data_IF_749120093494
#
_entry.id   IF_749120093494
#
_cell.length_a   1.000
_cell.length_b   1.000
_cell.length_c   1.000
_cell.angle_alpha   90.00
_cell.angle_beta   90.00
_cell.angle_gamma   90.00
#
_symmetry.space_group_name_H-M   'P 1'
#
loop_
_entity.id
_entity.type
_entity.pdbx_description
1 polymer ?
#
# COMPACT_ATOMS: atom_id res chain seq x y z
N UNK A 1 9.90 3.07 25.29
CA UNK A 1 8.42 3.51 25.40
C UNK A 1 7.94 2.85 24.62
N UNK A 2 6.93 2.08 24.96
CA UNK A 2 5.99 1.04 23.97
C UNK A 2 5.25 1.63 23.07
N UNK A 3 5.38 2.05 21.58
CA UNK A 3 4.08 2.77 20.71
C UNK A 3 2.99 1.70 20.67
N UNK A 4 1.62 2.10 20.33
CA UNK A 4 0.49 1.37 20.32
C UNK A 4 0.15 1.23 18.87
N UNK A 5 -0.49 0.63 18.21
CA UNK A 5 -0.99 0.40 16.71
C UNK A 5 -2.31 1.42 16.96
N UNK A 6 -2.50 2.60 15.96
CA UNK A 6 -3.80 2.86 16.10
C UNK A 6 -4.68 1.91 15.08
N UNK A 7 -5.78 1.41 15.33
CA UNK A 7 -7.08 0.92 15.06
C UNK A 7 -7.56 1.02 13.74
N UNK A 8 -7.51 2.75 13.67
CA UNK A 8 -7.92 2.93 12.05
C UNK A 8 -7.58 2.41 11.21
N UNK A 9 -5.65 3.45 11.47
CA UNK A 9 -4.96 3.11 9.96
C UNK A 9 -3.73 2.17 10.39
N UNK A 10 -3.59 1.55 11.43
CA UNK A 10 -2.56 0.58 11.89
C UNK A 10 -1.01 1.25 11.84
N UNK A 11 -0.98 2.26 11.92
CA UNK A 11 0.50 2.86 12.16
C UNK A 11 0.79 2.70 13.54
N UNK A 12 1.74 2.49 14.27
CA UNK A 12 2.53 2.62 15.54
C UNK A 12 2.41 4.56 15.51
N UNK A 13 1.89 4.79 16.84
CA UNK A 13 1.50 5.75 17.14
C UNK A 13 1.58 6.25 18.53
N UNK A 14 1.90 7.44 19.23
CA UNK A 14 1.55 7.92 20.55
C UNK A 14 0.13 8.76 20.39
N UNK A 15 -1.01 8.06 20.64
CA UNK A 15 -2.38 8.71 21.01
C UNK A 15 -1.80 10.42 21.72
N UNK A 16 -2.28 11.17 20.97
CA UNK A 16 -2.43 12.64 21.89
C UNK A 16 -3.54 12.69 23.20
N UNK A 17 -3.16 13.49 24.37
CA UNK A 17 -4.03 13.29 25.57
C UNK A 17 -5.95 13.34 24.80
N UNK A 18 -5.70 13.38 24.36
CA UNK A 18 -7.81 13.59 23.76
C UNK A 18 -7.22 12.55 22.97
N UNK A 19 -6.86 10.93 22.81
CA UNK A 19 -7.17 9.73 22.35
C UNK A 19 -6.74 9.98 20.94
N UNK A 20 -6.38 11.00 20.30
CA UNK A 20 -6.47 11.33 18.92
C UNK A 20 -5.37 11.19 18.18
N UNK A 21 -5.32 10.08 16.97
CA UNK A 21 -4.14 9.82 16.33
C UNK A 21 -3.89 10.81 15.43
N UNK A 22 -2.22 10.84 15.67
CA UNK A 22 -1.47 11.46 14.75
C UNK A 22 -1.19 11.48 13.46
N UNK A 23 -1.69 10.22 12.91
CA UNK A 23 -1.52 9.84 11.31
C UNK A 23 -2.82 10.04 10.84
N UNK A 24 -3.75 9.62 11.17
CA UNK A 24 -5.18 9.59 10.13
C UNK A 24 -6.45 10.57 11.23
N UNK A 25 -5.84 11.27 12.37
CA UNK A 25 -6.59 12.45 13.24
C UNK A 25 -8.07 11.73 13.77
N UNK A 26 -8.21 10.47 14.08
CA UNK A 26 -9.30 9.74 14.44
C UNK A 26 -9.20 9.42 15.58
N UNK A 27 -10.22 9.22 16.38
CA UNK A 27 -10.24 9.28 17.38
C UNK A 27 -9.94 7.41 17.89
N UNK A 28 -8.87 6.99 18.60
CA UNK A 28 -8.48 5.58 18.97
C UNK A 28 -9.85 4.95 19.97
N UNK A 29 -10.05 5.76 20.83
CA UNK A 29 -11.18 4.88 21.92
C UNK A 29 -12.51 5.06 20.93
N UNK A 30 -12.68 5.49 19.80
CA UNK A 30 -13.96 5.82 19.09
C UNK A 30 -14.48 4.28 18.09
N UNK A 31 -12.81 3.12 18.14
CA UNK A 31 -12.83 2.34 17.20
C UNK A 31 -13.86 1.20 17.90
N UNK A 32 -14.22 0.42 16.48
CA UNK A 32 -15.06 -0.79 16.49
C UNK A 32 -13.77 -2.12 17.39
N UNK A 33 -14.45 -3.11 18.42
CA UNK A 33 -13.80 -3.55 18.88
C UNK A 33 -12.83 -4.54 18.01
N UNK A 34 -13.94 -5.31 16.78
CA UNK A 34 -12.97 -5.59 16.06
C UNK A 34 -11.99 -5.17 15.03
N UNK A 35 -11.61 -3.94 14.88
CA UNK A 35 -10.24 -3.29 14.54
C UNK A 35 -9.23 -3.60 15.45
N UNK A 36 -9.68 -3.89 16.86
CA UNK A 36 -8.33 -4.16 17.56
C UNK A 36 -7.45 -5.54 17.03
N UNK A 37 -8.09 -6.52 16.65
CA UNK A 37 -7.99 -7.71 16.24
C UNK A 37 -6.54 -7.79 14.56
N UNK A 38 -7.03 -6.55 14.59
CA UNK A 38 -6.03 -6.66 13.20
C UNK A 38 -4.69 -5.48 13.37
N UNK A 39 -3.69 -5.84 12.58
CA UNK A 39 -2.44 -4.93 12.52
C UNK A 39 -1.93 -4.75 11.51
N UNK A 40 -1.22 -3.89 10.67
CA UNK A 40 -0.26 -4.22 9.25
C UNK A 40 0.24 -4.80 9.71
N UNK A 41 0.72 -5.45 8.25
CA UNK A 41 1.93 -6.42 7.93
C UNK A 41 2.74 -6.12 6.55
N UNK A 42 3.60 -6.28 6.16
CA UNK A 42 4.33 -6.04 5.31
C UNK A 42 4.24 -7.13 4.70
N UNK A 43 4.30 -7.56 3.45
CA UNK A 43 3.96 -8.51 2.37
C UNK A 43 4.43 -8.62 1.07
N UNK A 44 5.26 -9.40 0.88
CA UNK A 44 6.53 -9.61 -0.93
C UNK A 44 5.55 -10.62 -1.55
N UNK A 45 5.04 -10.14 -2.91
CA UNK A 45 4.79 -11.17 -4.30
C UNK A 45 5.37 -12.78 -3.71
N UNK A 46 6.81 -12.64 -3.73
CA UNK A 46 7.08 -13.81 -3.53
C UNK A 46 7.69 -14.96 -2.50
N UNK A 47 7.22 -14.22 -1.46
CA UNK A 47 7.07 -14.78 0.09
C UNK A 47 5.81 -16.33 0.56
N UNK A 48 6.67 -16.88 1.61
CA UNK A 48 5.67 -17.98 1.86
C UNK A 48 5.07 -17.10 3.02
N UNK A 49 3.79 -17.53 2.86
CA UNK A 49 2.78 -17.52 3.78
C UNK A 49 2.18 -18.50 4.79
N UNK A 50 1.99 -18.13 6.09
CA UNK A 50 1.20 -18.52 7.24
C UNK A 50 -0.19 -19.16 6.44
N UNK A 51 0.08 -21.51 7.25
CA UNK A 51 -1.52 -21.39 6.79
C UNK A 51 -2.57 -20.95 7.70
N UNK A 52 -2.67 -19.93 7.44
CA UNK A 52 -3.95 -19.30 8.35
C UNK A 52 -4.53 -18.33 7.52
N UNK A 53 -5.90 -17.87 7.62
CA UNK A 53 -6.33 -16.97 7.35
C UNK A 53 -6.25 -15.17 7.09
N UNK A 54 -5.37 -14.65 6.14
CA UNK A 54 -5.14 -13.16 6.31
C UNK A 54 -6.42 -12.43 7.27
N UNK A 55 -7.30 -12.49 7.40
CA UNK A 55 -8.58 -11.65 7.71
C UNK A 55 -8.99 -12.16 9.38
N UNK A 56 -9.37 -13.60 9.47
CA UNK A 56 -9.35 -13.83 10.65
C UNK A 56 -8.68 -14.52 11.24
N UNK A 57 -7.37 -15.07 11.22
CA UNK A 57 -6.40 -15.91 11.70
C UNK A 57 -7.16 -17.39 12.27
N UNK A 58 -7.64 -17.75 11.56
CA UNK A 58 -8.09 -19.05 11.77
C UNK A 58 -7.12 -19.82 10.38
N UNK A 59 -6.75 -21.57 10.65
CA UNK A 59 -5.95 -22.21 9.95
C UNK A 59 -6.51 -22.36 8.67
N UNK A 60 -6.13 -22.35 7.70
CA UNK A 60 -6.54 -22.50 5.82
C UNK A 60 -5.30 -23.21 5.07
N UNK A 61 -5.93 -24.08 4.64
CA UNK A 61 -4.60 -24.12 3.52
C UNK A 61 -5.15 -23.53 2.08
N UNK A 62 -5.71 -22.79 1.96
CA UNK A 62 -6.99 -22.36 0.99
C UNK A 62 -6.39 -20.92 0.26
N UNK A 63 -5.43 -20.99 -0.41
CA UNK A 63 -4.74 -19.94 -1.03
C UNK A 63 -5.43 -19.50 -2.22
N UNK A 64 -5.70 -18.29 -2.13
CA UNK A 64 -6.11 -17.53 -3.49
C UNK A 64 -5.69 -16.29 -4.25
N UNK A 65 -5.94 -16.01 -5.13
CA UNK A 65 -4.82 -15.37 -6.01
C UNK A 65 -5.98 -13.34 -5.98
N UNK A 66 -5.19 -12.84 -5.48
CA UNK A 66 -5.60 -11.84 -4.45
C UNK A 66 -4.84 -10.45 -6.05
N UNK A 67 -5.95 -9.94 -6.42
CA UNK A 67 -5.85 -8.79 -7.89
C UNK A 67 -5.95 -7.88 -7.89
N UNK A 68 -5.45 -6.90 -8.03
CA UNK A 68 -5.50 -5.45 -6.85
C UNK A 68 -5.53 -4.43 -8.34
N UNK A 69 -5.58 -3.46 -8.35
CA UNK A 69 -5.09 -2.09 -9.10
C UNK A 69 -4.80 -1.12 -8.48
N UNK A 70 -3.16 -0.53 -8.72
CA UNK A 70 -3.27 0.69 -7.84
C UNK A 70 -2.60 1.75 -9.05
N UNK A 71 -3.12 2.74 -8.50
CA UNK A 71 -2.69 4.00 -9.52
C UNK A 71 -1.79 4.58 -8.93
N UNK A 72 -0.31 4.10 -9.44
CA UNK A 72 0.62 4.85 -9.06
C UNK A 72 1.14 5.85 -9.26
N UNK A 73 0.88 7.08 -8.80
CA UNK A 73 1.46 8.57 -8.71
C UNK A 73 2.90 8.90 -9.04
N UNK A 74 3.81 7.46 -9.03
CA UNK A 74 5.22 7.55 -9.26
C UNK A 74 5.70 8.76 -10.44
N UNK A 75 4.32 8.78 -11.57
CA UNK A 75 5.07 10.06 -12.51
C UNK A 75 4.74 11.18 -12.08
N UNK A 76 4.05 11.60 -11.12
CA UNK A 76 4.23 13.61 -10.21
C UNK A 76 5.73 13.53 -10.05
N UNK A 77 6.41 12.80 -9.34
CA UNK A 77 7.57 12.85 -8.98
C UNK A 77 8.96 13.25 -10.06
N UNK A 78 8.97 12.32 -11.06
CA UNK A 78 10.10 12.57 -12.27
C UNK A 78 9.10 13.61 -13.08
N UNK A 79 8.20 13.25 -13.72
CA UNK A 79 7.18 14.17 -14.17
C UNK A 79 7.66 15.88 -13.69
N UNK A 80 7.44 16.44 -12.55
CA UNK A 80 7.88 17.57 -11.93
C UNK A 80 9.04 17.92 -12.48
N UNK A 81 9.62 16.85 -12.35
CA UNK A 81 11.71 17.38 -12.90
C UNK A 81 11.62 17.74 -13.97
N UNK A 82 11.30 16.47 -14.74
CA UNK A 82 11.36 17.11 -16.59
C UNK A 82 10.12 18.03 -17.14
N UNK A 83 9.36 18.37 -15.99
CA UNK A 83 8.13 19.25 -16.48
C UNK A 83 9.15 20.56 -16.52
N UNK A 84 10.01 20.92 -15.01
CA UNK A 84 10.63 21.82 -14.77
C UNK A 84 11.28 22.43 -15.93
N UNK A 85 12.48 21.27 -16.30
CA UNK A 85 13.73 21.24 -17.19
C UNK A 85 12.70 21.49 -18.53
N UNK A 86 11.63 20.95 -19.13
CA UNK A 86 10.82 21.36 -20.44
C UNK A 86 10.70 23.21 -20.24
N UNK A 87 10.22 23.20 -19.36
CA UNK A 87 9.47 24.42 -19.31
C UNK A 87 10.90 25.67 -19.35
N UNK A 88 11.98 25.11 -18.53
CA UNK A 88 12.89 26.50 -18.64
C UNK A 88 13.87 25.99 -19.80
N UNK A 89 14.02 25.15 -20.53
CA UNK A 89 13.92 25.27 -22.02
C UNK A 89 12.83 25.48 -22.96
N UNK A 90 12.05 25.65 -22.50
CA UNK A 90 10.89 26.08 -23.57
C UNK A 90 10.56 28.09 -23.68
N UNK A 91 11.02 28.66 -22.59
CA UNK A 91 11.25 30.14 -22.49
C UNK A 91 12.70 30.62 -23.21
N UNK A 92 13.33 29.37 -23.36
CA UNK A 92 14.50 29.92 -25.04
C UNK A 92 13.65 29.32 -26.33
N UNK A 93 12.67 29.08 -26.51
CA UNK A 93 12.12 28.11 -27.34
C UNK A 93 10.34 28.18 -27.75
N UNK A 94 10.25 29.73 -27.33
CA UNK A 94 8.95 29.59 -27.42
C UNK A 94 7.49 28.88 -27.92
N UNK A 95 8.30 29.27 -29.38
CA UNK A 95 7.26 28.93 -30.17
C UNK A 95 7.37 27.64 -30.77
N UNK A 96 7.95 25.80 -30.37
CA UNK A 96 8.01 25.21 -30.67
C UNK A 96 7.47 24.17 -29.30
N UNK A 97 7.95 24.93 -28.26
CA UNK A 97 7.62 23.67 -27.07
C UNK A 97 5.79 23.99 -27.15
N UNK A 98 5.08 25.11 -27.42
CA UNK A 98 3.78 24.89 -27.80
C UNK A 98 3.50 23.71 -28.50
N UNK A 99 3.74 23.64 -29.72
CA UNK A 99 2.94 22.35 -30.48
C UNK A 99 3.45 21.24 -29.91
N UNK A 100 4.09 20.58 -29.21
CA UNK A 100 4.78 19.31 -28.22
C UNK A 100 3.94 19.27 -27.21
N UNK A 101 3.47 20.72 -26.48
CA UNK A 101 2.85 20.58 -25.06
C UNK A 101 1.42 19.52 -25.30
N UNK A 102 0.42 19.73 -25.75
CA UNK A 102 -0.46 18.38 -25.99
C UNK A 102 -0.26 17.06 -26.37
N UNK A 103 1.08 16.92 -27.09
CA UNK A 103 1.13 15.82 -27.15
C UNK A 103 1.88 15.00 -25.48
N UNK A 104 2.31 16.04 -25.41
CA UNK A 104 2.99 15.91 -23.64
C UNK A 104 2.02 15.50 -22.82
N UNK A 105 1.17 16.25 -22.96
CA UNK A 105 -0.58 16.21 -21.86
C UNK A 105 -1.00 14.63 -22.06
N UNK A 106 -1.04 13.89 -23.65
CA UNK A 106 -2.06 12.92 -24.03
C UNK A 106 -0.47 11.56 -23.56
N UNK A 107 0.40 11.89 -23.29
CA UNK A 107 1.49 10.87 -23.25
C UNK A 107 1.54 11.04 -21.33
N UNK A 108 1.29 11.98 -20.82
CA UNK A 108 0.78 12.21 -19.38
C UNK A 108 -0.14 11.61 -18.67
N UNK A 109 -1.07 11.30 -19.54
CA UNK A 109 -2.55 11.06 -19.13
C UNK A 109 -2.47 9.35 -19.33
N UNK A 110 -1.05 8.99 -19.81
CA UNK A 110 -0.83 7.46 -19.70
C UNK A 110 -0.53 6.76 -18.20
N UNK A 111 -1.63 7.28 -17.19
CA UNK A 111 -1.55 6.92 -16.29
C UNK A 111 -1.68 5.20 -16.27
N UNK A 112 -0.40 4.58 -15.76
CA UNK A 112 -0.36 3.09 -15.65
C UNK A 112 -0.74 2.37 -14.82
N UNK A 113 -2.24 2.22 -14.92
CA UNK A 113 -2.81 1.30 -14.10
C UNK A 113 -1.75 -0.31 -13.82
N UNK A 114 -0.94 -0.09 -12.91
CA UNK A 114 -0.50 -1.05 -12.19
C UNK A 114 -1.49 -2.48 -11.73
N UNK A 115 -1.35 -3.64 -12.28
CA UNK A 115 -2.21 -4.92 -11.72
C UNK A 115 -0.94 -5.20 -11.01
N UNK A 116 -1.37 -5.81 -9.63
CA UNK A 116 -0.93 -6.27 -9.01
C UNK A 116 -1.68 -7.64 -8.84
N UNK A 117 -0.67 -9.17 -8.67
CA UNK A 117 -1.83 -10.40 -8.02
C UNK A 117 -0.79 -10.74 -6.86
N UNK A 118 -1.05 -11.26 -5.87
CA UNK A 118 -0.40 -11.81 -4.64
C UNK A 118 -0.96 -13.09 -4.30
N UNK A 119 -0.99 -14.10 -3.67
CA UNK A 119 -1.63 -14.80 -3.34
C UNK A 119 -1.52 -15.23 -1.83
N UNK A 120 -2.72 -15.04 -1.54
CA UNK A 120 -3.23 -14.78 0.25
C UNK A 120 -4.13 -15.96 0.52
N UNK A 121 -3.90 -16.31 1.81
CA UNK A 121 -4.97 -17.12 2.19
C UNK A 121 -5.90 -16.81 2.84
N UNK A 122 -6.98 -17.21 2.07
CA UNK A 122 -8.34 -16.66 2.65
C UNK A 122 -9.09 -18.32 3.36
N UNK A 123 -9.96 -18.14 4.20
CA UNK A 123 -10.82 -19.05 4.46
C UNK A 123 -11.84 -19.40 3.64
N UNK A 124 -12.75 -20.27 3.93
CA UNK A 124 -14.18 -19.82 2.96
C UNK A 124 -15.11 -18.89 3.42
N UNK A 125 -15.60 -18.38 4.90
CA UNK A 125 -16.18 -17.49 5.76
C UNK A 125 -15.43 -16.78 4.77
N UNK A 126 -14.41 -16.22 4.96
CA UNK A 126 -13.99 -14.72 4.50
C UNK A 126 -14.20 -14.25 3.25
N UNK A 127 -13.96 -15.47 2.19
CA UNK A 127 -13.77 -15.69 0.56
C UNK A 127 -14.24 -14.56 0.07
N UNK A 128 -15.89 -14.29 0.55
CA UNK A 128 -17.02 -13.17 -0.14
C UNK A 128 -16.82 -11.51 0.59
N UNK A 129 -15.72 -11.34 1.42
CA UNK A 129 -14.89 -10.21 2.17
C UNK A 129 -13.68 -9.36 1.03
N UNK A 130 -13.07 -10.61 0.52
CA UNK A 130 -11.68 -10.26 -0.59
C UNK A 130 -12.25 -9.10 -1.32
N UNK A 131 -13.08 -9.25 -2.24
CA UNK A 131 -13.52 -8.09 -2.87
C UNK A 131 -13.48 -6.94 -2.25
N UNK A 132 -13.39 -6.67 -1.11
CA UNK A 132 -13.26 -5.31 -0.46
C UNK A 132 -11.82 -4.91 0.56
N UNK A 133 -11.57 -6.30 0.22
CA UNK A 133 -9.85 -6.22 0.44
C UNK A 133 -8.87 -5.16 0.02
N UNK A 134 -8.06 -4.57 0.94
CA UNK A 134 -7.58 -3.55 -0.20
C UNK A 134 -6.14 -3.42 0.49
N UNK A 135 -4.61 -3.33 -0.23
CA UNK A 135 -3.65 -2.72 0.84
C UNK A 135 -3.74 -1.41 1.35
N UNK A 136 -3.14 -0.90 2.27
CA UNK A 136 -3.02 0.15 2.94
C UNK A 136 -1.96 1.25 1.63
N UNK A 137 -1.05 0.94 1.67
CA UNK A 137 -0.03 1.60 1.19
C UNK A 137 1.04 0.37 0.25
N UNK A 138 2.29 1.09 -1.01
CA UNK A 138 2.69 -0.15 -1.94
C UNK A 138 3.48 1.01 -1.74
N UNK A 139 4.75 0.03 -1.53
CA UNK A 139 6.24 0.57 -2.03
C UNK A 139 7.19 -0.49 -2.55
N UNK A 140 7.02 -0.03 -3.68
CA UNK A 140 7.94 -0.86 -4.73
C UNK A 140 7.04 -2.62 -4.73
N UNK A 141 7.77 -2.99 -4.23
CA UNK A 141 7.27 -4.62 -4.15
C UNK A 141 6.86 -4.93 -3.13
N UNK A 142 6.51 -4.42 -1.94
CA UNK A 142 6.18 -4.35 -0.36
C UNK A 142 5.21 -3.82 -0.19
N UNK A 143 3.87 -4.91 0.02
CA UNK A 143 2.75 -4.29 -0.20
C UNK A 143 2.31 -3.99 1.59
N UNK A 144 2.01 -2.99 2.30
CA UNK A 144 1.41 -2.80 3.57
C UNK A 144 0.28 -3.32 3.27
N UNK A 145 -0.58 -4.60 4.14
CA UNK A 145 -1.66 -4.84 4.11
C UNK A 145 -2.69 -5.06 6.04
N UNK A 146 -3.73 -4.64 5.63
CA UNK A 146 -4.79 -5.27 7.45
C UNK A 146 -4.67 -5.94 7.73
N UNK A 147 -3.90 -6.75 7.90
CA UNK A 147 -3.81 -8.45 8.65
C UNK A 147 -4.57 -8.74 9.98
N UNK A 148 -4.82 -9.82 10.30
CA UNK A 148 -5.25 -10.33 11.52
C UNK A 148 -4.24 -10.65 12.55
N UNK A 149 -4.09 -10.36 13.77
CA UNK A 149 -2.56 -10.29 14.91
C UNK A 149 -2.11 -11.85 14.46
N UNK A 150 -2.94 -12.70 14.74
CA UNK A 150 -2.58 -14.44 14.54
C UNK A 150 -1.61 -14.51 13.27
N UNK A 151 -2.05 -14.35 12.12
CA UNK A 151 -1.73 -14.24 10.94
C UNK A 151 -0.15 -13.30 10.58
N UNK A 152 -0.26 -12.05 11.45
CA UNK A 152 0.94 -11.13 11.49
C UNK A 152 2.27 -12.19 12.19
N UNK A 153 2.02 -12.86 13.40
CA UNK A 153 2.75 -13.41 14.35
C UNK A 153 2.93 -14.94 13.85
N UNK A 154 2.53 -15.53 12.84
CA UNK A 154 2.92 -16.66 11.98
C UNK A 154 3.83 -16.23 10.87
N UNK A 155 3.91 -14.98 10.63
CA UNK A 155 4.96 -14.31 9.39
C UNK A 155 6.33 -14.75 9.80
N UNK A 156 6.85 -15.42 8.89
CA UNK A 156 8.45 -15.74 9.01
C UNK A 156 9.12 -14.12 9.45
N UNK A 157 9.68 -13.85 10.48
CA UNK A 157 10.11 -12.56 11.07
C UNK A 157 11.50 -12.28 9.76
N UNK A 158 12.34 -13.20 9.51
CA UNK A 158 13.07 -13.05 8.18
C UNK A 158 12.58 -12.78 6.75
N UNK A 159 11.89 -11.17 7.24
CA UNK A 159 11.81 -11.00 5.24
C UNK A 159 13.24 -10.94 4.53
N UNK A 160 13.42 -11.21 3.75
CA UNK A 160 15.14 -10.55 3.02
C UNK A 160 14.54 -9.22 2.97
N UNK A 161 15.35 -8.37 3.38
CA UNK A 161 15.85 -7.28 3.04
C UNK A 161 15.89 -6.99 2.01
N UNK A 162 15.13 -7.02 0.60
CA UNK A 162 14.98 -6.86 -0.96
C UNK A 162 15.95 -5.44 -1.17
N UNK A 163 17.04 -5.67 -0.57
CA UNK A 163 18.19 -4.55 -0.84
C UNK A 163 17.70 -4.41 -2.55
N UNK A 164 17.27 -2.81 -2.69
CA UNK A 164 17.52 -2.42 -4.21
C UNK A 164 18.77 -1.79 -4.63
N UNK A 165 18.73 -2.75 -4.82
CA UNK A 165 20.70 -2.74 -5.75
C UNK A 165 20.15 -1.81 -7.08
N UNK A 166 20.42 -0.44 -6.08
CA UNK A 166 20.36 0.39 -7.67
C UNK A 166 21.45 0.51 -8.40
N UNK A 167 20.81 -0.01 -9.49
CA UNK A 167 22.24 -0.46 -11.30
C UNK A 167 21.02 0.85 -11.69
#
# INVERSE_FOLDING_TARGET
>A
MNLTECPFCYAPIHPLEDGTCPACRKNTRTAPPENFQYTAAELAVDQDFPECCVLCGKDTDHMEEFVFHYDSHLGDRLDDAAYMAFVMFSVLTAGVALLFLPQYRKRLRNYRKMTYAINLPFCPDCLPAKATYAPITIEGSIYHFKVHKNFKAKLPSDMPVVRLSSR
#
